data_IF_423249215526
#
_entry.id   IF_423249215526
#
_cell.length_a   1.000
_cell.length_b   1.000
_cell.length_c   1.000
_cell.angle_alpha   90.00
_cell.angle_beta   90.00
_cell.angle_gamma   90.00
#
_symmetry.space_group_name_H-M   'P 1'
#
loop_
_entity.id
_entity.type
_entity.pdbx_description
1 polymer ?
#
# COMPACT_ATOMS: atom_id res chain seq x y z
N UNK A 1 -4.61 -12.68 25.45
CA UNK A 1 -3.29 -12.20 24.83
C UNK A 1 -3.39 -10.58 24.59
N UNK A 2 -2.09 -9.85 25.48
CA UNK A 2 -1.82 -8.31 25.41
C UNK A 2 -1.82 -8.42 23.47
N UNK A 3 -2.55 -8.10 22.61
CA UNK A 3 -2.27 -6.99 21.63
C UNK A 3 -0.86 -6.59 21.45
N UNK A 4 0.68 -7.44 21.17
CA UNK A 4 2.12 -6.27 20.75
C UNK A 4 1.87 -5.77 20.40
N UNK A 5 2.00 -4.26 20.69
CA UNK A 5 2.59 -2.87 20.32
C UNK A 5 3.67 -3.28 19.14
N UNK A 6 3.60 -3.62 18.16
CA UNK A 6 4.20 -4.06 16.90
C UNK A 6 4.49 -2.32 16.68
N UNK A 7 5.74 -1.68 16.67
CA UNK A 7 6.18 -0.72 16.63
C UNK A 7 6.06 -0.59 14.93
N UNK A 8 5.86 0.79 14.20
CA UNK A 8 6.11 0.69 12.80
C UNK A 8 7.26 0.72 12.23
N UNK A 9 7.56 0.18 11.26
CA UNK A 9 8.94 -0.05 10.72
C UNK A 9 9.64 1.67 9.75
N UNK A 10 10.80 1.53 10.31
CA UNK A 10 11.55 2.88 10.20
C UNK A 10 11.29 3.56 9.14
N UNK A 11 10.76 3.06 7.61
CA UNK A 11 10.23 3.70 6.73
C UNK A 11 8.50 4.27 7.36
N UNK A 12 7.99 3.55 7.37
CA UNK A 12 6.54 4.20 7.75
C UNK A 12 6.61 5.24 8.58
N UNK A 13 7.43 5.32 9.55
CA UNK A 13 7.45 6.30 10.80
C UNK A 13 8.09 7.78 9.55
N UNK A 14 8.85 7.49 8.65
CA UNK A 14 9.46 8.82 8.18
C UNK A 14 8.45 9.53 7.24
N UNK A 15 7.25 8.60 7.09
CA UNK A 15 5.89 8.80 6.16
C UNK A 15 4.85 9.40 6.97
N UNK A 16 5.30 8.99 8.34
CA UNK A 16 3.99 9.79 9.31
C UNK A 16 5.00 11.05 9.83
N UNK A 17 6.06 10.88 9.57
CA UNK A 17 6.30 12.63 10.07
C UNK A 17 6.71 13.54 9.02
N UNK A 18 6.12 12.88 8.05
CA UNK A 18 6.17 13.81 6.94
C UNK A 18 7.79 14.19 6.24
N UNK A 19 8.63 13.74 6.27
CA UNK A 19 9.94 14.22 6.10
C UNK A 19 10.29 13.11 4.42
N UNK A 20 9.12 13.00 4.04
CA UNK A 20 8.97 12.85 2.39
C UNK A 20 8.52 13.89 1.74
N UNK A 21 8.85 14.46 0.98
CA UNK A 21 8.27 15.85 -0.08
C UNK A 21 7.17 15.23 -0.58
N UNK A 22 6.07 16.51 -0.15
CA UNK A 22 4.88 16.14 -0.59
C UNK A 22 4.80 15.59 -1.96
N UNK A 23 4.84 14.85 -2.54
CA UNK A 23 4.10 14.46 -4.19
C UNK A 23 3.32 13.55 -4.20
N UNK A 24 2.11 13.85 -4.67
CA UNK A 24 0.87 12.66 -4.75
C UNK A 24 1.56 11.78 -5.41
N UNK A 25 2.22 10.68 -5.38
CA UNK A 25 2.31 9.02 -5.91
C UNK A 25 0.99 8.54 -6.13
N UNK A 26 0.95 7.72 -7.29
CA UNK A 26 0.35 6.85 -7.07
C UNK A 26 0.67 5.69 -6.74
N UNK A 27 0.49 4.98 -5.93
CA UNK A 27 1.05 3.83 -5.53
C UNK A 27 0.23 2.77 -5.32
N UNK A 28 0.44 1.11 -6.11
CA UNK A 28 0.02 0.06 -6.03
C UNK A 28 0.34 -0.66 -4.76
N UNK A 29 0.01 -0.93 -3.90
CA UNK A 29 0.49 -1.92 -2.64
C UNK A 29 -0.65 -2.76 -2.40
N UNK A 30 0.46 -4.42 -2.27
CA UNK A 30 -0.57 -5.67 -2.28
C UNK A 30 0.55 -6.21 -0.72
N UNK A 31 -0.72 -7.12 -0.17
CA UNK A 31 -0.38 -7.66 1.26
C UNK A 31 -0.89 -9.35 1.10
N UNK A 32 -0.48 -9.73 1.53
CA UNK A 32 -0.84 -11.71 1.55
C UNK A 32 -1.72 -11.14 3.15
N UNK A 33 -3.01 -11.57 3.45
CA UNK A 33 -3.30 -12.16 4.62
C UNK A 33 -3.07 -13.32 5.28
N UNK A 34 -2.45 -14.13 4.48
CA UNK A 34 -1.83 -15.09 5.64
C UNK A 34 -0.59 -15.13 6.56
N UNK A 35 0.26 -13.51 6.23
CA UNK A 35 1.23 -13.52 6.98
C UNK A 35 0.84 -11.99 7.83
N UNK A 36 0.21 -12.55 9.19
CA UNK A 36 0.12 -11.62 9.66
C UNK A 36 1.10 -10.49 10.01
N UNK A 37 2.23 -10.38 10.29
CA UNK A 37 3.21 -9.62 10.65
C UNK A 37 3.13 -8.83 9.47
N UNK A 38 3.05 -9.35 7.93
CA UNK A 38 3.28 -8.48 6.31
C UNK A 38 1.75 -7.66 6.68
N UNK A 39 0.96 -8.34 6.68
CA UNK A 39 -0.17 -7.73 6.57
C UNK A 39 -0.74 -6.35 7.44
N UNK A 40 -0.19 -6.60 8.95
CA UNK A 40 0.01 -5.68 9.51
C UNK A 40 0.76 -4.53 9.44
N UNK A 41 2.17 -4.75 9.04
CA UNK A 41 2.86 -3.76 8.27
C UNK A 41 2.84 -2.73 7.40
N UNK A 42 2.11 -3.65 6.03
CA UNK A 42 1.61 -3.27 5.11
C UNK A 42 0.02 -2.23 5.57
N UNK A 43 -1.34 -2.61 6.69
CA UNK A 43 -1.69 -1.88 7.21
C UNK A 43 -1.13 -0.48 7.20
N UNK A 44 -0.29 -0.30 8.78
CA UNK A 44 0.19 0.81 8.67
C UNK A 44 0.65 1.48 7.69
N UNK A 45 1.51 1.33 7.16
CA UNK A 45 1.92 1.42 5.98
C UNK A 45 1.32 2.77 4.69
N UNK A 46 -0.31 1.66 4.23
CA UNK A 46 -1.00 2.29 3.67
C UNK A 46 -1.96 3.35 5.00
N UNK A 47 -2.06 3.02 5.99
CA UNK A 47 -2.83 4.30 6.54
C UNK A 47 -1.42 5.43 6.67
N UNK A 48 -0.62 5.25 6.73
CA UNK A 48 0.45 6.53 6.63
C UNK A 48 0.68 7.19 5.38
N UNK A 49 0.52 6.30 3.95
CA UNK A 49 0.51 7.30 2.56
C UNK A 49 -0.67 7.89 2.80
N UNK A 50 -1.66 7.31 2.97
CA UNK A 50 -2.81 8.13 2.81
C UNK A 50 -3.00 9.48 3.55
N UNK A 51 -2.73 9.69 4.91
CA UNK A 51 -2.73 10.81 5.56
C UNK A 51 -1.63 11.65 4.99
N UNK A 52 -0.85 11.11 4.26
CA UNK A 52 0.56 12.37 3.71
C UNK A 52 -0.09 13.12 2.47
N UNK A 53 -1.12 12.28 1.71
CA UNK A 53 -1.90 12.92 0.77
C UNK A 53 -1.51 12.16 -1.23
N UNK A 54 -1.05 10.55 -0.50
CA UNK A 54 -1.02 10.18 -1.79
C UNK A 54 -1.95 8.97 -2.36
N UNK A 55 -2.24 9.10 -3.55
CA UNK A 55 -3.18 8.13 -4.10
C UNK A 55 -2.79 6.55 -4.18
N UNK A 56 -3.28 5.74 -3.15
CA UNK A 56 -2.99 4.48 -2.88
C UNK A 56 -4.62 3.52 -3.19
N UNK A 57 -3.66 2.29 -3.96
CA UNK A 57 -4.48 1.28 -4.36
C UNK A 57 -4.14 0.39 -3.21
N UNK A 58 -4.47 -0.29 -2.66
CA UNK A 58 -4.22 -1.21 -1.74
C UNK A 58 -5.23 -2.33 -1.75
N UNK A 59 -4.39 -3.83 -2.07
CA UNK A 59 -4.66 -4.49 -2.26
C UNK A 59 -4.81 -5.86 -1.22
N UNK A 60 -5.71 -6.68 -0.80
CA UNK A 60 -5.01 -7.78 0.40
C UNK A 60 -5.51 -8.91 -0.44
N UNK A 61 -4.75 -9.58 -1.07
CA UNK A 61 -5.14 -11.09 -1.80
C UNK A 61 -4.89 -12.30 -0.30
N UNK A 62 -5.66 -13.54 -0.76
CA UNK A 62 -5.68 -14.48 0.34
C UNK A 62 -4.65 -15.66 -0.12
N UNK A 63 -3.36 -14.97 -0.75
CA UNK A 63 -2.13 -16.10 -0.91
C UNK A 63 -1.00 -16.29 -0.46
N UNK A 64 0.12 -16.61 -0.95
CA UNK A 64 1.33 -16.96 0.19
C UNK A 64 2.44 -16.14 -0.17
N UNK A 65 3.52 -16.07 0.25
CA UNK A 65 4.87 -16.34 -0.03
C UNK A 65 4.96 -17.02 -1.41
N UNK A 66 4.24 -16.85 -2.61
CA UNK A 66 3.82 -17.36 -3.71
C UNK A 66 4.18 -16.45 -4.53
N UNK A 67 5.47 -17.00 -5.71
CA UNK A 67 5.83 -16.18 -6.77
C UNK A 67 4.83 -15.62 -7.70
N UNK A 68 3.75 -17.26 -7.93
CA UNK A 68 2.59 -17.51 -8.57
C UNK A 68 1.72 -16.35 -8.00
N UNK A 69 1.57 -16.03 -7.38
CA UNK A 69 0.69 -15.28 -6.88
C UNK A 69 0.93 -13.61 -6.66
N UNK A 70 2.03 -13.27 -7.08
CA UNK A 70 2.65 -12.20 -7.33
C UNK A 70 2.76 -11.94 -9.06
N UNK A 71 3.01 -12.75 -9.86
CA UNK A 71 2.92 -12.99 -11.25
C UNK A 71 1.29 -11.90 -11.52
N UNK A 72 0.41 -12.06 -10.78
CA UNK A 72 -1.36 -11.32 -11.34
C UNK A 72 -1.09 -10.09 -10.79
N UNK A 73 -0.30 -10.11 -9.50
CA UNK A 73 -0.22 -8.53 -8.35
C UNK A 73 0.33 -7.62 -9.27
N UNK A 74 1.76 -7.66 -10.18
CA UNK A 74 2.32 -7.21 -10.84
C UNK A 74 1.90 -6.67 -12.07
N UNK A 75 0.90 -7.20 -12.93
CA UNK A 75 0.07 -7.02 -14.13
C UNK A 75 -0.72 -6.08 -13.81
N UNK A 76 -1.44 -6.56 -13.03
CA UNK A 76 -2.59 -5.78 -12.13
C UNK A 76 -2.23 -4.53 -12.12
N UNK A 77 -0.96 -4.34 -10.96
CA UNK A 77 -0.58 -2.79 -10.21
C UNK A 77 0.36 -1.97 -11.60
N UNK A 78 0.50 -2.99 -12.45
CA UNK A 78 1.04 -2.31 -13.60
C UNK A 78 -0.02 -1.56 -14.38
N UNK A 79 -0.92 -2.29 -14.86
CA UNK A 79 -2.14 -1.87 -15.70
C UNK A 79 -2.77 -0.89 -14.88
N UNK A 80 -2.71 -0.41 -13.63
CA UNK A 80 -3.46 0.63 -12.42
C UNK A 80 -2.69 1.72 -12.55
N UNK A 81 -1.27 1.43 -12.61
CA UNK A 81 -0.22 2.66 -12.34
C UNK A 81 -0.30 3.62 -13.95
N UNK A 82 -0.32 2.41 -15.00
CA UNK A 82 0.05 3.11 -16.71
C UNK A 82 -1.27 3.78 -17.01
N UNK A 83 -2.48 3.14 -16.49
CA UNK A 83 -3.88 3.67 -17.51
C UNK A 83 -3.91 5.46 -16.94
N UNK A 84 -3.86 5.74 -18.28
CA UNK A 84 -3.77 7.57 -18.49
C UNK A 84 -5.60 8.12 -18.09
N UNK A 85 -6.28 6.92 -18.05
CA UNK A 85 -7.65 7.29 -18.09
C UNK A 85 -8.66 7.97 -16.64
N UNK A 86 -8.11 7.94 -15.55
CA UNK A 86 -8.60 8.04 -14.16
C UNK A 86 -8.44 9.62 -13.63
N UNK A 87 -7.47 10.38 -15.03
CA UNK A 87 -7.26 11.92 -14.60
C UNK A 87 -8.33 13.22 -14.45
N UNK A 88 -9.65 12.34 -14.84
CA UNK A 88 -10.65 13.46 -15.20
C UNK A 88 -12.21 12.42 -14.87
N UNK A 89 -12.29 12.06 -13.77
CA UNK A 89 -13.54 12.07 -13.08
C UNK A 89 -13.84 12.91 -11.19
N UNK A 90 -13.34 14.42 -10.95
CA UNK A 90 -14.56 14.98 -10.31
C UNK A 90 -14.56 16.04 -10.68
N UNK A 91 -15.56 16.02 -11.42
CA UNK A 91 -16.23 17.56 -11.27
C UNK A 91 -17.77 17.22 -12.17
N UNK A 92 -18.86 16.81 -11.40
CA UNK A 92 -20.09 17.30 -11.86
C UNK A 92 -20.69 16.65 -10.56
#
# INVERSE_FOLDING_TARGET
>A
MPLSEHKPGWLTQQVIEQKVIPSSLKIFQEADSREADIHFVNNQMHAALQKAGHNVNYRVFNGGHDVLCWRGGLIDGLSWLLDKNKSQQSEN
#
